data_IF_784938996256
#
_entry.id   IF_784938996256
#
_cell.length_a   1.000
_cell.length_b   1.000
_cell.length_c   1.000
_cell.angle_alpha   90.00
_cell.angle_beta   90.00
_cell.angle_gamma   90.00
#
_symmetry.space_group_name_H-M   'P 1'
#
loop_
_entity.id
_entity.type
_entity.pdbx_description
1 polymer ?
#
# COMPACT_ATOMS: atom_id res chain seq x y z
N UNK A 1 -5.04 -12.80 -8.87
CA UNK A 1 -4.90 -12.77 -7.46
C UNK A 1 -3.35 -13.45 -7.98
N UNK A 2 -2.13 -13.76 -7.76
CA UNK A 2 -1.14 -14.09 -7.27
C UNK A 2 -0.36 -14.80 -6.12
N UNK A 3 0.01 -15.50 -6.39
CA UNK A 3 0.80 -16.57 -5.21
C UNK A 3 2.35 -16.78 -5.41
N UNK A 4 3.07 -16.15 -4.62
CA UNK A 4 4.41 -16.25 -4.46
C UNK A 4 5.24 -17.18 -3.45
N UNK A 5 6.61 -17.98 -3.65
CA UNK A 5 7.00 -18.86 -3.40
C UNK A 5 9.09 -18.70 -3.95
N UNK A 6 10.16 -19.19 -3.08
CA UNK A 6 11.22 -18.45 -3.80
C UNK A 6 12.26 -19.61 -3.28
N UNK A 7 13.54 -19.93 -3.39
CA UNK A 7 14.64 -20.18 -2.90
C UNK A 7 15.60 -19.91 -4.02
N UNK A 8 17.29 -20.41 -4.05
CA UNK A 8 18.19 -20.46 -3.07
C UNK A 8 19.33 -20.21 -3.35
N UNK A 9 20.31 -19.56 -3.38
CA UNK A 9 22.11 -20.28 -2.90
C UNK A 9 22.88 -19.47 -2.30
N UNK A 10 24.29 -19.65 -1.82
CA UNK A 10 24.86 -20.47 -2.11
C UNK A 10 25.61 -21.12 -1.32
N UNK A 11 27.24 -20.80 -0.93
CA UNK A 11 27.97 -21.64 0.66
C UNK A 11 29.19 -20.65 0.38
N UNK A 12 29.88 -20.96 1.06
CA UNK A 12 31.04 -21.91 1.68
C UNK A 12 31.34 -21.60 3.63
N UNK A 13 32.08 -22.23 4.36
CA UNK A 13 32.17 -22.49 5.36
C UNK A 13 33.14 -22.08 6.59
N UNK A 14 33.00 -21.87 7.75
CA UNK A 14 34.13 -22.31 8.82
C UNK A 14 33.88 -22.80 9.85
N UNK A 15 34.30 -23.71 10.74
CA UNK A 15 34.47 -24.09 12.09
C UNK A 15 34.34 -23.46 13.41
N UNK A 16 34.05 -23.25 14.71
CA UNK A 16 34.87 -23.27 15.70
C UNK A 16 33.79 -23.60 16.47
N UNK A 17 33.74 -24.35 18.12
CA UNK A 17 32.91 -24.47 18.87
C UNK A 17 33.10 -24.34 20.52
N UNK A 18 32.58 -24.40 21.28
CA UNK A 18 32.95 -24.45 22.91
C UNK A 18 31.39 -24.54 23.61
N UNK A 19 31.61 -25.32 24.98
CA UNK A 19 30.64 -25.69 25.43
C UNK A 19 30.76 -24.66 26.97
N UNK A 20 29.02 -24.82 27.73
CA UNK A 20 28.24 -25.85 28.03
C UNK A 20 26.85 -25.15 28.17
N UNK A 21 26.26 -25.04 29.92
CA UNK A 21 25.11 -25.97 29.96
C UNK A 21 23.97 -25.49 30.81
N UNK A 22 22.57 -26.29 30.30
CA UNK A 22 21.60 -25.68 31.23
C UNK A 22 20.63 -24.76 31.31
N UNK A 23 19.29 -24.96 31.09
CA UNK A 23 18.05 -25.05 31.26
C UNK A 23 16.80 -25.32 29.96
N UNK A 24 16.20 -26.31 30.53
CA UNK A 24 14.75 -26.27 29.08
C UNK A 24 13.43 -25.54 28.96
N UNK A 25 13.41 -24.93 28.11
CA UNK A 25 11.97 -24.73 28.03
C UNK A 25 10.83 -25.62 27.55
N UNK A 26 9.21 -25.33 27.64
CA UNK A 26 8.27 -26.07 27.69
C UNK A 26 8.58 -26.59 26.02
N UNK A 27 8.04 -27.95 26.26
CA UNK A 27 7.27 -29.49 24.72
C UNK A 27 6.74 -28.04 23.66
N UNK A 28 7.08 -27.77 22.67
CA UNK A 28 6.42 -27.98 21.45
C UNK A 28 6.70 -28.64 20.28
N UNK A 29 5.10 -29.52 20.21
CA UNK A 29 5.23 -30.79 19.46
C UNK A 29 5.75 -29.71 17.68
N UNK A 30 7.28 -30.69 17.20
CA UNK A 30 7.81 -30.46 16.02
C UNK A 30 6.65 -30.49 14.98
N UNK A 31 6.02 -29.65 14.37
CA UNK A 31 5.03 -29.67 12.62
C UNK A 31 6.24 -29.95 12.17
N UNK A 32 6.68 -31.30 10.95
CA UNK A 32 7.61 -31.79 10.29
C UNK A 32 8.06 -29.92 9.18
N UNK A 33 9.35 -30.61 9.30
CA UNK A 33 10.16 -29.80 7.99
C UNK A 33 9.55 -29.84 7.11
N UNK A 34 8.68 -29.50 6.16
CA UNK A 34 7.94 -29.29 4.65
C UNK A 34 9.71 -28.79 3.68
N UNK A 35 10.33 -29.87 3.74
CA UNK A 35 11.46 -30.18 2.50
C UNK A 35 11.16 -30.07 1.03
N UNK A 36 11.72 -29.22 0.25
CA UNK A 36 11.57 -28.84 -1.24
C UNK A 36 10.24 -28.04 -1.39
N UNK A 37 10.38 -27.20 -1.57
CA UNK A 37 9.31 -26.38 -2.77
C UNK A 37 10.04 -25.22 -3.87
N UNK A 38 9.13 -25.88 -4.97
CA UNK A 38 9.30 -25.17 -6.05
C UNK A 38 8.64 -23.61 -6.30
N UNK A 39 9.05 -22.80 -6.75
CA UNK A 39 7.94 -21.31 -6.88
C UNK A 39 6.63 -21.81 -7.77
N UNK A 40 5.97 -22.05 -6.82
CA UNK A 40 4.36 -22.39 -7.86
C UNK A 40 3.74 -20.74 -7.98
N UNK A 41 3.36 -20.15 -8.72
CA UNK A 41 2.35 -19.11 -8.88
C UNK A 41 0.97 -19.33 -9.19
N UNK A 42 0.25 -19.61 -8.35
CA UNK A 42 -1.37 -19.92 -8.48
C UNK A 42 -1.92 -18.45 -8.52
N UNK A 43 -2.60 -18.15 -10.16
CA UNK A 43 -3.34 -17.62 -10.49
C UNK A 43 -4.99 -17.53 -10.32
N UNK A 44 -5.75 -17.22 -9.66
CA UNK A 44 -6.99 -17.49 -8.74
C UNK A 44 -8.25 -16.76 -10.28
N UNK A 45 -9.46 -17.14 -10.73
CA UNK A 45 -10.30 -16.88 -11.15
C UNK A 45 -11.98 -16.63 -9.92
N UNK A 46 -12.74 -15.80 -10.04
CA UNK A 46 -13.76 -15.40 -9.54
C UNK A 46 -15.12 -15.28 -11.13
N UNK A 47 -15.94 -16.00 -11.69
CA UNK A 47 -16.77 -15.84 -12.35
C UNK A 47 -17.68 -14.83 -12.05
N UNK A 48 -18.01 -14.61 -10.80
CA UNK A 48 -18.91 -13.12 -10.29
C UNK A 48 -17.84 -11.95 -11.12
N UNK A 49 -16.21 -11.97 -10.80
CA UNK A 49 -15.49 -10.85 -11.03
C UNK A 49 -14.85 -10.60 -12.32
N UNK A 50 -15.86 -12.06 -13.17
CA UNK A 50 -15.22 -11.51 -14.92
C UNK A 50 -13.82 -12.34 -14.98
N UNK A 51 -12.76 -12.93 -14.20
CA UNK A 51 -11.80 -13.31 -14.45
C UNK A 51 -12.59 -14.85 -14.80
N UNK A 52 -12.12 -15.66 -15.58
CA UNK A 52 -12.24 -16.96 -15.76
C UNK A 52 -11.19 -17.61 -16.42
N UNK A 53 -10.51 -19.00 -15.93
CA UNK A 53 -9.13 -19.87 -16.66
C UNK A 53 -8.49 -19.12 -17.87
N UNK A 54 -9.70 -19.41 -18.99
CA UNK A 54 -8.98 -18.55 -20.31
C UNK A 54 -8.42 -17.32 -20.29
N UNK A 55 -9.15 -16.35 -19.62
CA UNK A 55 -7.97 -15.19 -19.33
C UNK A 55 -6.75 -15.11 -18.44
N UNK A 56 -6.82 -15.96 -17.50
CA UNK A 56 -5.24 -16.06 -17.13
C UNK A 56 -4.47 -17.04 -18.15
N UNK A 57 -4.59 -17.96 -18.27
CA UNK A 57 -4.04 -18.53 -19.81
C UNK A 57 -3.68 -17.98 -20.78
N UNK A 58 -4.45 -16.75 -21.53
CA UNK A 58 -4.28 -15.98 -22.26
C UNK A 58 -3.53 -15.11 -21.61
N UNK A 59 -3.21 -14.73 -20.24
CA UNK A 59 -2.60 -13.65 -19.78
C UNK A 59 -0.78 -14.27 -19.25
N UNK A 60 -1.07 -15.60 -19.02
CA UNK A 60 0.43 -16.11 -19.13
C UNK A 60 0.89 -16.51 -20.52
N UNK A 61 0.45 -16.77 -21.14
CA UNK A 61 0.33 -16.98 -23.18
C UNK A 61 1.26 -15.30 -23.22
N UNK A 62 0.68 -14.62 -23.29
CA UNK A 62 0.81 -13.04 -23.50
C UNK A 62 2.46 -12.58 -22.78
N UNK A 63 2.69 -13.01 -21.77
CA UNK A 63 3.81 -12.62 -20.80
C UNK A 63 4.81 -13.69 -21.37
N UNK A 64 4.96 -14.43 -21.41
CA UNK A 64 5.78 -15.65 -22.12
C UNK A 64 5.84 -15.00 -23.15
N UNK A 65 5.44 -15.13 -24.39
CA UNK A 65 5.42 -14.57 -25.81
C UNK A 65 6.23 -12.74 -25.50
N UNK A 66 5.94 -12.35 -24.54
CA UNK A 66 6.88 -10.85 -24.75
C UNK A 66 8.15 -10.94 -23.65
N UNK A 67 8.19 -11.74 -23.21
CA UNK A 67 9.52 -12.41 -22.09
C UNK A 67 10.27 -13.18 -22.32
N UNK A 68 10.11 -13.99 -23.27
CA UNK A 68 10.93 -14.75 -23.93
C UNK A 68 10.69 -16.20 -22.75
N UNK A 69 9.66 -16.88 -22.35
CA UNK A 69 9.89 -17.60 -20.94
C UNK A 69 8.30 -18.26 -21.50
N UNK A 70 8.90 -19.68 -20.90
CA UNK A 70 7.49 -20.43 -20.90
C UNK A 70 7.58 -20.42 -19.81
N UNK A 71 5.85 -20.37 -19.61
CA UNK A 71 5.12 -19.78 -18.27
C UNK A 71 3.98 -20.90 -18.37
N UNK A 72 3.81 -21.77 -19.40
CA UNK A 72 3.18 -23.06 -19.52
C UNK A 72 2.64 -23.52 -17.94
N UNK A 73 3.89 -24.21 -17.71
CA UNK A 73 4.02 -24.90 -15.90
C UNK A 73 3.65 -23.98 -14.69
N UNK A 74 3.06 -22.76 -14.81
CA UNK A 74 2.54 -21.95 -13.99
C UNK A 74 1.24 -22.71 -13.34
N UNK A 75 1.44 -23.38 -12.67
CA UNK A 75 -0.14 -23.74 -12.07
C UNK A 75 -1.30 -22.65 -12.08
N UNK A 76 -2.53 -23.23 -12.32
CA UNK A 76 -3.53 -22.46 -12.43
C UNK A 76 -4.87 -22.79 -11.41
N UNK A 77 -5.19 -22.15 -10.12
CA UNK A 77 -6.09 -22.39 -8.87
C UNK A 77 -7.44 -22.08 -9.34
N UNK A 78 -8.56 -22.60 -9.78
CA UNK A 78 -9.91 -21.78 -9.99
C UNK A 78 -10.47 -22.22 -8.22
N UNK A 79 -11.06 -21.05 -7.62
CA UNK A 79 -11.49 -20.53 -6.52
C UNK A 79 -12.53 -19.09 -6.86
N UNK A 80 -13.59 -19.51 -6.35
CA UNK A 80 -14.55 -18.54 -6.19
C UNK A 80 -14.37 -17.63 -5.09
N UNK A 81 -14.19 -15.81 -4.70
CA UNK A 81 -14.16 -15.53 -4.06
C UNK A 81 -15.96 -15.94 -3.13
N UNK A 82 -16.90 -16.42 -3.38
CA UNK A 82 -17.91 -16.74 -2.79
C UNK A 82 -17.86 -18.18 -2.31
N UNK A 83 -17.08 -19.03 -2.15
CA UNK A 83 -16.58 -20.12 -1.80
C UNK A 83 -15.77 -20.67 -0.86
N UNK A 84 -15.88 -20.43 0.26
CA UNK A 84 -15.06 -20.67 1.86
C UNK A 84 -13.83 -21.72 1.75
N UNK A 85 -14.86 -22.96 0.74
CA UNK A 85 -13.82 -24.09 0.89
C UNK A 85 -12.84 -24.09 -0.05
N UNK A 86 -13.24 -23.41 -1.53
CA UNK A 86 -12.50 -23.49 -2.43
C UNK A 86 -11.24 -22.42 -2.15
N UNK A 87 -11.11 -21.21 -1.21
CA UNK A 87 -10.76 -19.85 -0.87
C UNK A 87 -9.91 -20.69 0.51
N UNK A 88 -10.23 -21.74 1.08
CA UNK A 88 -8.95 -22.40 2.35
C UNK A 88 -8.23 -23.33 1.82
N UNK A 89 -8.65 -23.98 0.60
CA UNK A 89 -8.13 -25.18 0.04
C UNK A 89 -6.59 -24.66 -0.96
N UNK A 90 -7.32 -23.50 -1.56
CA UNK A 90 -5.91 -22.54 -2.05
C UNK A 90 -5.16 -21.90 -0.98
N UNK A 91 -5.36 -21.05 0.19
CA UNK A 91 -4.66 -20.34 1.34
C UNK A 91 -3.56 -21.52 1.54
N UNK A 92 -4.01 -22.67 2.12
CA UNK A 92 -3.58 -24.08 2.61
C UNK A 92 -2.01 -24.32 1.51
N UNK A 93 -2.05 -23.88 0.41
CA UNK A 93 -1.10 -24.16 -0.70
C UNK A 93 -0.07 -22.52 -0.85
N UNK A 94 -0.70 -21.77 -0.25
CA UNK A 94 -0.06 -20.25 -0.26
C UNK A 94 1.09 -19.71 1.04
N UNK A 95 1.79 -19.19 0.79
CA UNK A 95 2.93 -18.65 1.87
C UNK A 95 2.23 -16.62 1.61
N UNK A 96 1.98 -16.42 0.84
CA UNK A 96 1.82 -14.93 0.43
C UNK A 96 0.48 -14.90 -0.49
N UNK A 97 -0.18 -14.48 -0.41
CA UNK A 97 -1.61 -14.22 -1.18
C UNK A 97 -1.51 -13.17 -1.52
N UNK A 98 -1.32 -12.50 -3.01
CA UNK A 98 -1.53 -11.10 -3.94
C UNK A 98 -2.64 -10.81 -4.44
N UNK A 99 -3.35 -10.32 -3.37
CA UNK A 99 -4.61 -9.88 -3.85
C UNK A 99 -5.09 -8.32 -4.78
N UNK A 100 -5.09 -8.70 -5.90
CA UNK A 100 -5.27 -7.65 -6.77
C UNK A 100 -6.99 -7.45 -7.34
N UNK A 101 -7.72 -7.86 -6.65
CA UNK A 101 -8.99 -7.85 -7.28
C UNK A 101 -9.99 -6.73 -5.94
N UNK A 102 -10.45 -5.47 -6.30
CA UNK A 102 -11.66 -5.12 -5.67
C UNK A 102 -12.62 -5.43 -6.63
N UNK A 103 -14.06 -4.84 -5.71
CA UNK A 103 -13.68 -3.90 -5.44
C UNK A 103 -13.48 -3.78 -3.84
N UNK A 104 -12.81 -3.83 -2.60
CA UNK A 104 -12.23 -4.89 -1.57
C UNK A 104 -13.54 -4.97 -0.55
N UNK A 105 -14.30 -3.66 -0.28
CA UNK A 105 -15.44 -3.71 0.72
C UNK A 105 -16.47 -4.74 0.56
N UNK A 106 -16.58 -5.49 -0.87
CA UNK A 106 -17.83 -6.39 -1.31
C UNK A 106 -16.95 -7.87 -1.15
N UNK A 107 -15.73 -8.03 -1.39
CA UNK A 107 -15.73 -9.38 -2.19
C UNK A 107 -13.57 -9.83 -1.39
N UNK A 108 -13.44 -8.32 -0.54
CA UNK A 108 -11.74 -9.19 0.14
C UNK A 108 -11.79 -9.42 1.14
N UNK A 109 -12.66 -9.75 2.26
CA UNK A 109 -12.59 -10.27 3.33
C UNK A 109 -12.57 -11.53 3.15
N UNK A 110 -13.21 -12.43 2.63
CA UNK A 110 -13.44 -13.90 2.39
C UNK A 110 -11.99 -14.24 1.86
N UNK A 111 -11.35 -13.18 1.33
CA UNK A 111 -9.22 -13.53 0.40
C UNK A 111 -8.71 -13.86 2.24
N UNK A 112 -9.12 -12.41 3.09
CA UNK A 112 -8.33 -12.20 4.34
C UNK A 112 -8.64 -13.16 5.51
N UNK A 113 -9.74 -13.20 5.42
CA UNK A 113 -10.24 -14.56 6.14
C UNK A 113 -9.39 -15.87 5.76
N UNK A 114 -9.74 -16.25 4.42
CA UNK A 114 -9.31 -17.92 4.12
C UNK A 114 -7.48 -17.31 4.26
N UNK A 115 -6.97 -16.46 4.10
CA UNK A 115 -5.67 -16.35 4.54
C UNK A 115 -5.11 -16.86 5.78
N UNK A 116 -5.45 -15.73 6.53
CA UNK A 116 -5.50 -16.07 8.45
C UNK A 116 -5.97 -17.55 8.42
N UNK A 117 -6.91 -18.10 8.30
CA UNK A 117 -7.42 -18.82 8.82
C UNK A 117 -6.36 -20.13 8.29
N UNK A 118 -5.91 -20.13 7.32
CA UNK A 118 -5.10 -20.89 6.94
C UNK A 118 -3.61 -21.03 6.51
N UNK A 119 -3.38 -20.04 7.08
CA UNK A 119 -1.72 -19.89 7.40
C UNK A 119 -0.87 -19.19 6.26
N UNK A 120 -1.51 -18.35 5.72
CA UNK A 120 -0.97 -17.87 4.70
C UNK A 120 -1.10 -16.31 4.79
N UNK A 121 0.37 -15.26 4.80
CA UNK A 121 0.25 -14.47 4.72
C UNK A 121 -0.76 -13.52 3.61
N UNK A 122 -0.65 -12.09 4.06
CA UNK A 122 -1.91 -11.10 2.58
C UNK A 122 -1.17 -10.46 2.42
N UNK A 123 -1.32 -9.65 1.22
CA UNK A 123 -0.91 -8.31 0.87
C UNK A 123 -2.30 -7.96 -0.60
N UNK A 124 -2.56 -6.52 -0.07
CA UNK A 124 -3.72 -6.22 -1.31
C UNK A 124 -3.37 -4.67 -1.72
N UNK A 125 -4.26 -4.54 -2.92
CA UNK A 125 -3.76 -2.81 -2.82
C UNK A 125 -5.11 -2.43 -3.04
N UNK A 126 -5.75 -2.48 -1.71
CA UNK A 126 -6.99 -1.76 -1.45
C UNK A 126 -6.65 -0.20 -1.11
N UNK A 127 -7.44 0.84 -1.43
CA UNK A 127 -7.34 2.19 -1.33
C UNK A 127 -8.86 3.14 -0.35
N UNK A 128 -9.30 1.95 0.48
CA UNK A 128 -10.34 2.28 1.40
C UNK A 128 -10.07 2.19 3.03
N UNK A 129 -9.95 3.54 3.25
CA UNK A 129 -9.31 3.62 4.76
C UNK A 129 -10.04 2.52 5.96
N UNK A 130 -11.51 2.78 6.16
CA UNK A 130 -12.40 2.15 6.49
C UNK A 130 -12.51 0.45 6.25
N UNK A 131 -12.48 0.45 5.30
CA UNK A 131 -11.58 -1.46 4.98
C UNK A 131 -10.67 -1.70 5.50
N UNK A 132 -9.77 -1.00 5.06
CA UNK A 132 -8.18 -1.44 5.55
C UNK A 132 -8.23 -1.48 7.05
N UNK A 133 -8.38 -0.91 7.55
CA UNK A 133 -8.97 -0.48 9.16
C UNK A 133 -9.58 -1.49 9.80
N UNK A 134 -10.85 -1.89 9.43
CA UNK A 134 -11.76 -2.94 10.16
C UNK A 134 -11.01 -4.43 9.50
N UNK A 135 -10.17 -4.41 8.67
CA UNK A 135 -9.58 -5.85 8.44
C UNK A 135 -8.55 -6.24 9.74
N UNK A 136 -7.76 -4.38 10.10
CA UNK A 136 -6.94 -4.90 11.16
C UNK A 136 -7.73 -5.17 12.72
N UNK A 137 -9.03 -4.73 12.42
CA UNK A 137 -10.09 -4.91 13.71
C UNK A 137 -10.77 -6.69 13.80
N UNK A 138 -10.78 -7.25 12.46
CA UNK A 138 -11.05 -8.24 12.62
C UNK A 138 -10.57 -9.40 12.90
N UNK A 139 -8.90 -9.16 11.96
CA UNK A 139 -7.95 -10.47 12.15
C UNK A 139 -6.41 -10.26 12.58
N UNK A 140 -6.05 -8.54 13.30
CA UNK A 140 -4.70 -8.97 14.28
C UNK A 140 -4.68 -9.73 14.64
N UNK A 141 -5.70 -10.61 15.79
CA UNK A 141 -5.49 -10.97 16.80
C UNK A 141 -5.14 -12.63 16.27
N UNK A 142 -6.29 -13.20 15.05
CA UNK A 142 -5.64 -14.43 14.27
C UNK A 142 -5.06 -14.31 13.85
N UNK A 143 -4.39 -13.26 13.35
CA UNK A 143 -3.11 -13.25 12.63
C UNK A 143 -2.12 -13.95 13.50
N UNK A 144 -2.01 -12.67 14.08
CA UNK A 144 -0.88 -12.79 15.68
C UNK A 144 -1.32 -14.25 15.84
N UNK A 145 -1.95 -15.46 16.10
CA UNK A 145 -1.69 -16.43 17.09
C UNK A 145 -1.60 -17.83 15.17
N UNK A 146 -2.08 -17.20 14.61
CA UNK A 146 -1.19 -18.34 12.77
C UNK A 146 0.27 -17.69 12.63
N UNK A 147 0.46 -16.50 13.29
CA UNK A 147 1.86 -16.02 13.30
C UNK A 147 2.02 -15.49 11.57
N UNK A 148 1.13 -15.33 10.88
CA UNK A 148 0.88 -14.33 9.36
C UNK A 148 0.91 -12.85 9.27
N UNK A 149 1.54 -12.42 8.54
CA UNK A 149 1.28 -10.77 7.95
C UNK A 149 -0.01 -10.69 7.08
N UNK A 150 -0.36 -9.43 7.71
CA UNK A 150 -1.77 -9.15 6.80
C UNK A 150 -1.16 -7.62 6.30
N UNK A 151 -0.92 -7.18 4.99
CA UNK A 151 -0.82 -5.53 4.72
C UNK A 151 -2.20 -4.94 3.88
N UNK A 152 -2.56 -4.50 4.29
CA UNK A 152 -3.28 -3.52 3.39
C UNK A 152 -2.91 -2.51 2.33
N UNK A 153 -3.09 -2.29 1.00
CA UNK A 153 -2.71 -0.70 0.81
C UNK A 153 -1.16 -0.93 0.07
N UNK A 154 -0.61 -1.44 -0.17
CA UNK A 154 0.79 -2.05 -0.96
C UNK A 154 0.90 -1.71 -2.21
N UNK A 155 0.14 -0.76 -2.78
CA UNK A 155 0.01 -0.43 -3.75
C UNK A 155 0.47 1.20 -3.92
N UNK A 156 0.47 2.17 -5.03
CA UNK A 156 0.90 3.18 -5.11
C UNK A 156 -0.02 4.70 -4.15
N UNK A 157 -0.95 4.45 -4.00
CA UNK A 157 -1.63 4.86 -3.03
C UNK A 157 -1.62 4.72 -1.75
N UNK A 158 -0.28 4.31 -0.99
CA UNK A 158 0.01 4.06 0.29
C UNK A 158 1.57 3.64 0.33
N UNK A 159 2.31 2.76 -1.03
CA UNK A 159 3.71 2.46 -0.12
C UNK A 159 4.18 3.74 -0.35
N UNK A 160 4.45 4.28 -1.62
CA UNK A 160 5.13 5.58 -1.70
C UNK A 160 5.54 6.69 -0.46
N UNK A 161 4.25 7.17 0.09
CA UNK A 161 3.91 7.92 1.35
C UNK A 161 4.49 6.96 2.93
N UNK A 162 3.86 6.40 2.66
CA UNK A 162 4.41 5.48 3.98
C UNK A 162 5.59 5.13 4.26
N UNK A 163 6.34 4.51 3.01
CA UNK A 163 7.98 4.25 3.10
C UNK A 163 8.73 5.96 2.68
N UNK A 164 8.33 6.65 2.41
CA UNK A 164 8.18 7.86 2.32
C UNK A 164 8.46 8.94 3.40
N UNK A 165 7.78 8.51 4.30
CA UNK A 165 7.78 9.12 6.03
C UNK A 165 8.69 8.27 6.70
N UNK A 166 8.75 7.12 6.60
CA UNK A 166 9.33 6.08 7.43
C UNK A 166 11.45 6.66 7.10
N UNK A 167 11.63 6.70 5.62
CA UNK A 167 12.53 7.26 5.23
C UNK A 167 13.07 8.60 5.71
N UNK A 168 11.66 9.54 5.89
CA UNK A 168 12.01 10.58 5.74
C UNK A 168 12.51 10.77 7.53
N UNK A 169 11.77 9.88 8.50
CA UNK A 169 12.19 9.98 9.51
C UNK A 169 13.63 9.27 10.12
N UNK A 170 13.96 8.30 9.25
CA UNK A 170 15.41 7.67 8.90
C UNK A 170 16.58 8.50 9.37
N UNK A 171 16.25 9.30 8.03
CA UNK A 171 17.47 10.16 7.62
C UNK A 171 17.36 11.92 8.36
N UNK A 172 16.28 11.74 8.96
CA UNK A 172 15.95 13.14 9.82
C UNK A 172 17.02 13.65 10.70
N UNK A 173 17.63 12.80 11.59
CA UNK A 173 18.98 12.64 12.58
C UNK A 173 18.07 13.73 13.26
N UNK A 174 17.64 13.57 14.43
CA UNK A 174 16.63 14.13 15.58
C UNK A 174 15.09 13.60 15.69
N UNK A 175 14.54 14.61 15.85
CA UNK A 175 12.77 14.26 16.37
C UNK A 175 11.54 15.11 14.96
N UNK A 176 11.18 14.46 14.46
CA UNK A 176 10.66 14.97 13.12
C UNK A 176 9.06 15.16 14.27
N UNK A 177 8.87 16.49 13.83
CA UNK A 177 7.41 17.11 14.36
C UNK A 177 6.48 16.76 13.12
N UNK A 178 6.59 17.26 11.74
CA UNK A 178 5.39 17.05 11.09
C UNK A 178 6.24 17.30 9.68
N UNK A 179 5.33 16.42 8.86
CA UNK A 179 5.63 16.91 7.20
C UNK A 179 4.63 17.07 6.44
N UNK A 180 4.59 17.74 5.60
CA UNK A 180 3.72 18.26 4.14
C UNK A 180 4.44 17.06 2.89
N UNK A 181 3.04 16.46 1.97
CA UNK A 181 3.77 15.67 0.94
C UNK A 181 2.80 16.01 -0.49
N UNK A 182 3.77 16.03 -1.06
CA UNK A 182 3.18 16.33 -2.46
C UNK A 182 3.48 15.62 -3.47
N UNK A 183 2.40 14.78 -3.62
CA UNK A 183 2.41 13.65 -4.78
C UNK A 183 2.22 14.46 -6.11
N UNK A 184 2.99 14.35 -7.31
CA UNK A 184 2.59 14.57 -8.53
C UNK A 184 2.99 13.52 -9.68
N UNK A 185 1.64 13.37 -10.28
CA UNK A 185 1.39 13.02 -11.35
C UNK A 185 1.77 13.37 -13.16
N UNK A 186 3.10 12.98 -13.31
CA UNK A 186 3.37 13.22 -14.91
C UNK A 186 2.90 12.55 -15.83
N UNK A 187 2.18 12.84 -17.06
CA UNK A 187 1.91 12.28 -18.34
C UNK A 187 2.61 12.60 -19.13
N UNK A 188 2.78 11.71 -20.55
CA UNK A 188 3.60 11.59 -21.50
C UNK A 188 2.19 12.47 -22.33
N UNK A 189 2.80 12.89 -23.96
CA UNK A 189 1.67 13.12 -24.69
C UNK A 189 0.53 12.37 -25.22
N UNK A 190 1.27 10.97 -24.53
CA UNK A 190 0.02 10.00 -24.94
C UNK A 190 -1.30 9.96 -24.48
N UNK A 191 -1.13 11.49 -23.13
CA UNK A 191 -1.99 11.22 -22.23
C UNK A 191 -1.68 10.46 -21.02
N UNK A 192 -2.75 9.94 -19.73
CA UNK A 192 -2.98 9.01 -19.20
C UNK A 192 -4.40 8.85 -18.78
N UNK A 193 -4.87 7.90 -18.78
CA UNK A 193 -5.79 7.20 -17.66
C UNK A 193 -5.58 6.39 -16.82
N UNK A 194 -7.01 5.65 -15.83
CA UNK A 194 -7.24 4.90 -15.01
C UNK A 194 -8.18 3.89 -14.85
N UNK A 195 -8.41 2.90 -14.93
CA UNK A 195 -9.37 2.04 -15.03
C UNK A 195 -10.44 1.89 -14.18
N UNK A 196 -11.82 1.61 -14.79
CA UNK A 196 -13.54 2.13 -14.00
C UNK A 196 -12.86 1.42 -12.76
N UNK A 197 -12.27 -0.03 -12.09
CA UNK A 197 -12.05 -0.11 -10.93
C UNK A 197 -11.92 0.90 -10.14
N UNK A 198 -11.09 1.44 -9.92
CA UNK A 198 -10.36 2.24 -9.60
C UNK A 198 -11.36 4.02 -9.46
N UNK A 199 -12.42 4.18 -10.57
CA UNK A 199 -13.56 4.34 -10.00
C UNK A 199 -14.44 4.25 -9.47
N UNK A 200 -14.94 3.02 -9.57
CA UNK A 200 -16.01 2.55 -8.84
C UNK A 200 -15.84 1.98 -7.39
N UNK A 201 -14.18 2.29 -7.09
CA UNK A 201 -13.67 2.78 -5.48
C UNK A 201 -13.54 3.96 -5.14
N UNK A 202 -13.38 5.04 -5.86
CA UNK A 202 -14.00 6.30 -5.65
C UNK A 202 -15.22 7.03 -5.09
N UNK A 203 -16.27 5.78 -6.20
CA UNK A 203 -18.08 6.15 -6.09
C UNK A 203 -18.19 5.12 -4.63
N UNK A 204 -17.91 4.19 -4.07
CA UNK A 204 -18.04 3.73 -3.45
C UNK A 204 -17.56 4.27 -2.00
N UNK A 205 -16.34 4.74 -1.88
CA UNK A 205 -15.41 5.94 -0.63
C UNK A 205 -16.35 7.15 -0.77
N UNK A 206 -16.81 8.02 -1.35
CA UNK A 206 -17.58 8.82 -1.65
C UNK A 206 -18.97 8.25 -0.62
N UNK A 207 -20.01 7.84 -1.37
CA UNK A 207 -21.15 7.40 -1.00
C UNK A 207 -21.10 6.89 0.38
N UNK A 208 -20.00 6.22 0.94
CA UNK A 208 -19.99 5.41 2.47
C UNK A 208 -19.99 6.64 3.56
N UNK A 209 -18.77 7.43 3.02
CA UNK A 209 -17.59 8.53 3.56
C UNK A 209 -18.08 8.45 4.92
N UNK A 210 -19.86 8.98 5.44
CA UNK A 210 -20.58 9.50 6.51
C UNK A 210 -21.00 8.02 7.46
N UNK A 211 -20.99 6.78 7.06
CA UNK A 211 -21.67 5.51 7.73
C UNK A 211 -20.81 4.31 7.68
N UNK A 212 -19.45 4.53 7.65
CA UNK A 212 -18.43 3.55 7.39
C UNK A 212 -17.68 3.36 8.88
N UNK A 213 -18.26 3.83 9.91
CA UNK A 213 -17.72 4.27 11.08
C UNK A 213 -16.35 3.86 11.45
N UNK A 214 -15.32 4.49 10.84
CA UNK A 214 -14.05 4.61 10.53
C UNK A 214 -13.81 5.46 12.06
N UNK A 215 -14.29 6.48 12.80
CA UNK A 215 -13.68 6.90 13.87
C UNK A 215 -14.06 5.73 15.46
N UNK A 216 -15.65 5.11 14.90
CA UNK A 216 -15.46 4.04 16.07
C UNK A 216 -14.17 2.85 15.35
N UNK A 217 -13.68 2.46 14.71
CA UNK A 217 -12.62 1.42 14.13
C UNK A 217 -11.46 2.39 14.56
N UNK A 218 -11.05 3.33 14.15
CA UNK A 218 -9.51 3.90 14.68
C UNK A 218 -9.94 3.19 16.39
N UNK A 219 -10.80 4.14 17.03
CA UNK A 219 -10.75 3.66 18.65
C UNK A 219 -10.30 2.42 19.02
N UNK A 220 -10.94 1.38 18.46
CA UNK A 220 -10.60 0.30 18.81
C UNK A 220 -9.22 -0.40 18.28
N UNK A 221 -8.73 -0.34 17.23
CA UNK A 221 -6.97 -0.44 16.75
C UNK A 221 -6.55 0.01 17.62
N UNK A 222 -6.51 1.62 17.31
CA UNK A 222 -5.57 2.55 18.13
C UNK A 222 -5.74 3.56 19.53
N UNK A 223 -6.22 2.37 20.10
CA UNK A 223 -6.73 2.63 21.95
C UNK A 223 -5.82 3.73 22.66
N UNK A 224 -4.21 4.26 22.02
CA UNK A 224 -3.49 4.98 22.99
C UNK A 224 -3.59 6.21 22.04
N UNK A 225 -3.85 7.43 23.40
CA UNK A 225 -3.48 8.35 23.02
C UNK A 225 -2.18 8.71 22.23
N UNK A 226 -1.95 9.12 21.24
CA UNK A 226 -0.56 10.21 20.32
C UNK A 226 -0.37 10.83 21.39
N UNK A 227 0.67 11.38 21.39
CA UNK A 227 1.30 12.73 21.71
C UNK A 227 0.20 13.66 21.30
N UNK A 228 0.05 14.93 21.51
CA UNK A 228 -0.61 15.91 20.51
C UNK A 228 0.42 16.50 20.10
N UNK A 229 1.11 16.72 19.13
CA UNK A 229 2.01 17.40 18.63
C UNK A 229 1.38 19.13 18.87
N UNK A 230 2.14 19.82 19.43
CA UNK A 230 1.92 21.61 19.34
C UNK A 230 2.05 21.98 18.01
N UNK A 231 2.81 21.57 17.05
CA UNK A 231 3.31 22.27 16.22
C UNK A 231 2.65 20.64 14.87
N UNK A 232 2.29 21.48 13.80
CA UNK A 232 1.78 20.69 12.94
C UNK A 232 1.72 21.77 11.21
N UNK A 233 1.37 20.83 10.10
CA UNK A 233 1.26 21.55 9.03
C UNK A 233 0.09 22.52 9.19
N UNK A 234 0.91 23.40 8.44
CA UNK A 234 0.23 24.79 8.32
C UNK A 234 -1.31 24.69 7.51
N UNK A 235 -2.19 25.35 8.18
CA UNK A 235 -3.72 25.46 7.84
C UNK A 235 -4.11 25.62 6.21
N UNK A 236 -3.74 24.59 5.39
CA UNK A 236 -3.84 25.00 3.78
C UNK A 236 -5.35 24.84 3.32
N UNK A 237 -5.50 26.19 2.38
CA UNK A 237 -6.45 25.88 1.83
C UNK A 237 -7.12 25.11 0.91
N UNK A 238 -8.23 24.65 0.28
CA UNK A 238 -8.87 23.51 -0.47
C UNK A 238 -7.86 23.74 -1.57
N UNK A 239 -7.22 24.94 -2.07
CA UNK A 239 -6.24 25.09 -2.92
C UNK A 239 -5.47 26.17 -2.73
N UNK A 240 -4.68 26.34 -3.50
CA UNK A 240 -3.43 26.97 -3.00
C UNK A 240 -1.80 26.56 -4.29
N UNK A 241 -0.96 27.70 -3.85
CA UNK A 241 0.29 27.97 -4.63
C UNK A 241 1.38 27.49 -3.84
N UNK A 242 2.14 26.29 -4.47
CA UNK A 242 3.58 26.42 -3.72
C UNK A 242 4.61 26.53 -4.29
N UNK A 243 5.32 27.65 -4.11
CA UNK A 243 6.68 28.18 -5.07
C UNK A 243 7.60 27.34 -4.84
N UNK A 244 7.65 25.99 -4.14
CA UNK A 244 9.01 25.54 -3.97
C UNK A 244 8.99 24.24 -5.56
N UNK A 245 7.63 24.47 -5.62
CA UNK A 245 7.19 23.02 -6.38
C UNK A 245 6.46 23.54 -7.96
N UNK A 246 6.42 24.68 -8.25
CA UNK A 246 6.09 25.85 -9.24
C UNK A 246 4.84 24.98 -9.72
N UNK A 247 3.92 24.95 -8.24
CA UNK A 247 2.48 24.03 -8.89
C UNK A 247 1.38 24.38 -7.80
N UNK A 248 0.00 24.34 -8.38
CA UNK A 248 -1.18 24.10 -7.53
C UNK A 248 -1.21 23.04 -6.50
N UNK A 249 -1.43 23.07 -5.32
CA UNK A 249 -1.38 22.14 -4.34
C UNK A 249 -3.20 21.96 -3.75
N UNK A 250 -3.96 20.76 -4.23
CA UNK A 250 -4.95 20.56 -3.70
C UNK A 250 -4.94 18.97 -2.62
N UNK A 251 -5.77 18.96 -1.43
CA UNK A 251 -6.03 18.19 -0.49
C UNK A 251 -5.90 16.58 -1.51
N UNK A 252 -4.96 15.97 -0.98
CA UNK A 252 -4.79 14.30 -1.76
C UNK A 252 -5.99 13.61 -0.93
N UNK A 253 -7.51 12.71 -1.20
CA UNK A 253 -8.24 12.35 -0.90
C UNK A 253 -7.89 10.32 -0.25
N UNK A 254 -6.73 10.37 -0.57
CA UNK A 254 -6.19 9.13 -1.08
C UNK A 254 -6.11 7.68 0.81
N UNK A 255 -5.88 7.34 0.27
CA UNK A 255 -5.28 5.99 1.94
C UNK A 255 -4.03 6.54 2.75
N UNK A 256 -3.25 7.10 2.34
CA UNK A 256 -1.80 7.48 2.66
C UNK A 256 -1.78 8.01 3.86
N UNK A 257 -3.29 8.87 4.37
CA UNK A 257 -3.18 10.05 5.73
C UNK A 257 -3.25 9.00 6.79
N UNK A 258 -4.59 7.67 6.54
CA UNK A 258 -4.82 6.61 7.07
C UNK A 258 -3.71 5.76 7.49
N UNK A 259 -2.97 5.71 6.50
CA UNK A 259 -1.93 4.74 6.98
C UNK A 259 -0.55 5.21 7.67
N UNK A 260 -0.49 6.05 6.80
CA UNK A 260 0.80 6.62 8.18
C UNK A 260 0.33 7.19 9.30
N UNK A 261 -0.84 7.59 9.44
CA UNK A 261 -1.55 8.23 11.11
C UNK A 261 -1.07 6.43 11.86
N UNK A 262 -1.44 5.60 11.58
CA UNK A 262 -1.29 4.22 11.77
C UNK A 262 0.17 3.60 11.92
N UNK A 263 1.00 3.97 10.99
CA UNK A 263 2.83 3.71 11.05
C UNK A 263 3.05 4.61 12.36
N UNK A 264 2.55 5.85 12.41
CA UNK A 264 2.81 6.83 13.99
C UNK A 264 2.64 5.81 15.03
N UNK A 265 1.76 5.62 14.90
CA UNK A 265 0.50 4.52 16.24
C UNK A 265 1.52 3.52 16.59
N UNK A 266 1.87 2.40 15.29
CA UNK A 266 2.55 1.55 15.74
C UNK A 266 4.17 1.97 16.18
N UNK A 267 4.79 2.90 15.53
CA UNK A 267 5.96 3.91 15.84
C UNK A 267 6.44 4.25 17.43
N UNK A 268 5.02 4.98 17.62
CA UNK A 268 5.02 5.26 19.03
C UNK A 268 4.09 4.60 19.79
N UNK A 269 4.10 3.40 19.81
CA UNK A 269 3.54 2.30 20.75
C UNK A 269 4.25 1.31 21.13
N UNK A 270 5.03 0.76 20.51
CA UNK A 270 5.75 -0.12 19.87
C UNK A 270 7.19 0.40 20.69
N UNK A 271 7.63 1.09 19.71
CA UNK A 271 9.04 1.75 19.77
C UNK A 271 9.54 2.79 20.32
N UNK A 272 8.34 3.91 21.10
CA UNK A 272 8.35 4.89 21.90
C UNK A 272 8.88 5.92 21.19
N UNK A 273 9.22 5.98 19.21
CA UNK A 273 9.04 7.19 18.71
C UNK A 273 8.24 8.14 18.45
N UNK A 274 8.76 9.77 18.64
CA UNK A 274 7.72 10.79 18.50
C UNK A 274 6.96 10.67 17.38
N UNK A 275 5.26 10.88 17.35
CA UNK A 275 4.64 10.32 16.57
C UNK A 275 4.49 11.75 15.77
N UNK A 276 5.37 11.71 14.16
CA UNK A 276 4.76 12.78 13.33
C UNK A 276 3.78 13.17 12.39
N UNK A 277 3.30 14.43 12.55
CA UNK A 277 2.03 14.79 11.88
C UNK A 277 2.47 15.01 10.45
N UNK A 278 0.51 14.37 9.45
CA UNK A 278 1.07 14.79 8.13
C UNK A 278 -0.05 15.20 7.63
N UNK A 279 0.31 16.20 6.70
CA UNK A 279 -0.53 16.83 5.89
C UNK A 279 -0.06 15.91 4.30
N UNK A 280 -1.51 16.05 3.45
CA UNK A 280 -1.24 15.09 1.89
C UNK A 280 -1.78 16.19 0.92
N UNK A 281 -1.01 16.26 -0.40
CA UNK A 281 -1.77 16.83 -1.37
C UNK A 281 -0.95 16.41 -2.76
N UNK A 282 -1.55 16.81 -3.76
CA UNK A 282 -2.03 16.61 -5.14
C UNK A 282 -1.26 18.05 -5.83
N UNK A 283 -0.17 17.85 -6.69
CA UNK A 283 0.26 18.69 -7.68
C UNK A 283 -0.63 18.65 -9.11
N UNK A 284 -1.14 20.08 -9.32
CA UNK A 284 -1.00 20.40 -11.01
C UNK A 284 -0.88 21.41 -11.12
N UNK A 285 -0.14 21.34 -12.01
CA UNK A 285 0.58 22.39 -12.61
C UNK A 285 -0.43 23.59 -13.66
N UNK A 286 -1.57 23.45 -13.80
CA UNK A 286 -2.40 24.30 -14.23
C UNK A 286 -3.55 24.81 -13.66
N UNK A 287 -3.74 26.08 -13.30
CA UNK A 287 -4.56 26.70 -12.79
C UNK A 287 -6.33 26.05 -13.32
N UNK A 288 -6.73 26.09 -14.82
CA UNK A 288 -7.75 25.54 -15.42
C UNK A 288 -7.56 24.21 -14.78
N UNK A 289 -6.99 23.46 -15.09
CA UNK A 289 -7.07 21.59 -14.32
C UNK A 289 -7.27 21.81 -13.15
N UNK A 290 -6.80 22.52 -12.22
CA UNK A 290 -6.71 22.42 -10.88
C UNK A 290 -8.52 23.06 -10.35
N UNK A 291 -8.86 23.80 -11.57
CA UNK A 291 -10.45 24.38 -10.48
C UNK A 291 -11.46 23.53 -11.39
N UNK A 292 -11.08 23.00 -12.57
CA UNK A 292 -11.67 21.32 -13.39
C UNK A 292 -11.94 20.12 -12.28
N UNK A 293 -10.45 20.13 -11.63
CA UNK A 293 -10.99 18.70 -11.21
C UNK A 293 -11.42 18.90 -9.77
N UNK A 294 -11.52 20.47 -9.00
CA UNK A 294 -12.30 20.60 -7.85
C UNK A 294 -13.36 20.49 -7.82
N UNK A 295 -13.99 21.00 -8.60
CA UNK A 295 -15.78 21.23 -9.37
C UNK A 295 -16.01 19.87 -9.45
N UNK A 296 -15.16 19.17 -10.24
CA UNK A 296 -15.74 17.75 -11.00
C UNK A 296 -15.89 17.06 -9.60
N UNK A 297 -14.88 17.08 -8.76
CA UNK A 297 -15.12 16.16 -7.70
C UNK A 297 -16.49 16.94 -6.66
N UNK A 298 -16.42 18.01 -6.40
CA UNK A 298 -17.39 18.57 -5.66
C UNK A 298 -18.58 18.43 -6.41
N UNK A 299 -18.77 18.09 -7.51
CA UNK A 299 -20.14 17.36 -8.61
C UNK A 299 -19.88 16.41 -8.19
N UNK A 300 -19.15 15.36 -8.54
CA UNK A 300 -18.97 13.90 -7.92
C UNK A 300 -19.52 13.81 -7.11
N UNK A 301 -19.41 14.36 -5.65
CA UNK A 301 -19.44 14.29 -4.38
C UNK A 301 -20.94 14.37 -4.19
N UNK A 302 -21.62 15.16 -4.88
CA UNK A 302 -22.79 15.74 -4.80
C UNK A 302 -23.74 14.25 -5.42
N UNK A 303 -23.48 13.99 -6.99
CA UNK A 303 -24.05 13.25 -7.84
C UNK A 303 -24.28 11.56 -6.99
N UNK A 304 -23.04 11.12 -6.42
CA UNK A 304 -22.80 10.27 -5.33
C UNK A 304 -24.15 9.67 -4.44
N UNK A 305 -24.58 10.74 -3.94
CA UNK A 305 -25.75 10.96 -2.86
C UNK A 305 -27.01 10.16 -3.41
N UNK A 306 -27.32 10.53 -4.45
CA UNK A 306 -29.13 9.86 -5.17
C UNK A 306 -28.49 8.74 -5.91
N UNK A 307 -29.65 7.86 -5.77
CA UNK A 307 -29.50 6.39 -6.24
C UNK A 307 -29.75 6.36 -8.27
N UNK A 308 -30.15 7.22 -8.20
CA UNK A 308 -30.19 7.30 -9.97
C UNK A 308 -29.18 7.73 -10.34
N UNK A 309 -28.25 8.71 -9.82
CA UNK A 309 -27.23 9.28 -10.60
C UNK A 309 -26.13 8.65 -9.74
N UNK A 310 -26.07 8.14 -9.04
CA UNK A 310 -24.66 7.06 -8.92
C UNK A 310 -24.86 5.85 -9.30
N UNK A 311 -26.38 5.27 -9.88
CA UNK A 311 -26.11 4.29 -11.13
C UNK A 311 -25.82 4.55 -12.59
N UNK A 312 -25.86 6.18 -12.98
CA UNK A 312 -25.51 6.50 -14.06
C UNK A 312 -24.39 6.77 -14.05
N UNK A 313 -23.55 7.00 -12.63
CA UNK A 313 -21.96 7.21 -12.68
C UNK A 313 -21.04 5.67 -12.55
N UNK A 314 -21.72 5.34 -12.33
CA UNK A 314 -20.64 3.58 -11.89
C UNK A 314 -21.71 2.64 -13.34
N UNK A 315 -22.51 3.25 -14.34
CA UNK A 315 -22.43 2.20 -15.53
C UNK A 315 -21.83 3.09 -16.67
N UNK A 316 -21.58 4.70 -16.50
CA UNK A 316 -20.79 5.24 -17.60
C UNK A 316 -19.69 5.93 -16.95
N UNK A 317 -18.69 5.15 -16.54
CA UNK A 317 -17.40 5.88 -15.96
C UNK A 317 -16.51 6.57 -16.68
N UNK A 318 -16.13 6.15 -18.39
CA UNK A 318 -15.64 7.29 -19.02
C UNK A 318 -16.60 8.80 -19.37
N UNK A 319 -17.66 8.74 -19.57
CA UNK A 319 -18.88 9.63 -19.84
C UNK A 319 -18.52 10.95 -18.96
N UNK A 320 -18.54 9.73 -17.45
CA UNK A 320 -18.83 11.15 -16.49
C UNK A 320 -17.66 11.55 -16.30
N UNK A 321 -16.53 10.76 -16.55
CA UNK A 321 -15.22 11.62 -15.94
C UNK A 321 -13.70 12.17 -16.82
N UNK A 322 -14.79 12.27 -18.36
CA UNK A 322 -14.23 13.30 -19.18
C UNK A 322 -13.14 12.07 -19.96
N UNK A 323 -13.10 10.28 -19.98
CA UNK A 323 -12.75 9.74 -20.16
C UNK A 323 -11.15 9.35 -19.60
N UNK A 324 -11.17 10.43 -18.23
CA UNK A 324 -9.84 9.86 -17.52
C UNK A 324 -10.09 8.63 -16.62
N UNK A 325 -11.12 7.73 -16.44
CA UNK A 325 -11.20 6.34 -16.22
C UNK A 325 -12.00 5.75 -17.35
N UNK A 326 -11.53 4.52 -17.61
CA UNK A 326 -11.75 3.61 -18.50
C UNK A 326 -11.72 1.87 -18.71
N UNK A 327 -12.90 1.35 -18.81
CA UNK A 327 -12.95 0.01 -18.27
C UNK A 327 -11.33 -0.87 -19.20
N UNK A 328 -11.03 -0.52 -19.69
CA UNK A 328 -9.93 -0.90 -20.61
C UNK A 328 -8.39 -0.27 -19.80
N UNK A 329 -8.17 0.36 -18.49
CA UNK A 329 -7.40 1.77 -17.86
C UNK A 329 -6.78 2.07 -19.51
N UNK A 330 -5.03 2.35 -18.70
CA UNK A 330 -4.51 2.90 -20.04
C UNK A 330 -3.62 2.38 -21.04
N UNK A 331 -3.07 2.58 -22.23
CA UNK A 331 -2.89 1.49 -22.97
C UNK A 331 -1.30 1.97 -22.41
N UNK A 332 0.08 0.71 -23.04
CA UNK A 332 0.94 0.39 -22.81
C UNK A 332 2.02 1.85 -22.98
N UNK A 333 1.84 2.49 -23.57
CA UNK A 333 2.46 3.45 -24.44
C UNK A 333 2.15 4.52 -22.99
N UNK A 334 1.30 5.05 -22.89
CA UNK A 334 0.67 6.00 -21.57
C UNK A 334 1.00 5.67 -20.09
N UNK A 335 0.88 4.14 -19.78
CA UNK A 335 2.00 4.29 -18.72
C UNK A 335 3.62 3.71 -18.91
N UNK A 336 4.05 3.96 -19.75
CA UNK A 336 5.14 3.76 -20.53
C UNK A 336 5.70 5.61 -20.48
N UNK A 337 5.04 6.06 -20.53
CA UNK A 337 5.16 7.55 -20.70
C UNK A 337 5.15 8.49 -19.32
N UNK A 338 4.36 7.73 -18.62
CA UNK A 338 3.99 8.29 -17.34
C UNK A 338 5.14 8.08 -16.46
N UNK A 339 5.29 8.90 -15.44
CA UNK A 339 6.08 8.54 -13.62
C UNK A 339 5.16 9.39 -12.99
N UNK A 340 5.63 9.17 -11.91
CA UNK A 340 5.42 10.24 -10.38
C UNK A 340 6.73 10.84 -10.17
N UNK A 341 6.02 11.94 -9.40
CA UNK A 341 7.24 12.21 -7.85
C UNK A 341 6.77 12.51 -6.85
N UNK A 342 6.80 12.21 -5.41
CA UNK A 342 6.36 12.32 -4.27
C UNK A 342 7.55 13.28 -3.67
N UNK A 343 7.30 14.46 -2.80
CA UNK A 343 8.48 14.69 -1.99
C UNK A 343 7.36 15.00 -0.92
N UNK A 344 8.82 14.85 0.23
CA UNK A 344 7.94 15.22 1.53
C UNK A 344 9.06 16.46 2.38
N UNK A 345 8.40 16.81 2.52
CA UNK A 345 8.83 17.81 3.49
C UNK A 345 8.33 17.96 4.65
N UNK A 346 9.83 17.77 5.46
CA UNK A 346 10.01 17.25 6.95
C UNK A 346 10.29 18.52 8.10
N UNK A 347 9.53 19.10 8.98
CA UNK A 347 10.06 20.10 9.73
C UNK A 347 10.40 19.09 11.77
N UNK A 348 11.41 19.06 12.50
CA UNK A 348 11.47 19.19 13.53
C UNK A 348 12.34 19.66 14.10
N UNK A 349 13.81 18.95 14.91
CA UNK A 349 14.79 19.59 15.82
C UNK A 349 15.77 18.50 15.61
N UNK A 350 17.01 18.90 16.01
CA UNK A 350 17.96 17.93 15.79
C UNK A 350 18.36 17.35 17.14
N UNK A 351 17.59 17.20 18.27
CA UNK A 351 17.58 16.84 19.75
C UNK A 351 16.49 15.73 19.52
N UNK A 352 16.94 14.68 20.78
CA UNK A 352 16.16 14.02 20.58
C UNK A 352 15.90 13.58 22.70
N UNK A 353 14.83 13.58 23.44
CA UNK A 353 13.64 14.23 23.30
C UNK A 353 13.71 15.39 22.94
N UNK A 354 12.45 15.59 22.00
CA UNK A 354 11.95 17.16 21.00
C UNK A 354 11.51 18.26 22.55
N UNK A 355 12.70 19.03 21.73
CA UNK A 355 11.93 20.61 23.04
C UNK A 355 10.28 21.04 22.48
N UNK A 356 9.12 20.35 23.07
CA UNK A 356 7.98 20.11 22.70
C UNK A 356 7.26 21.54 22.39
N UNK A 357 8.02 22.47 23.39
CA UNK A 357 7.56 24.09 23.79
C UNK A 357 7.73 24.96 22.59
N UNK A 358 8.75 24.55 21.85
CA UNK A 358 10.06 25.46 20.83
C UNK A 358 9.52 25.55 19.60
N UNK A 359 9.60 26.06 17.96
CA UNK A 359 8.92 26.21 17.11
C UNK A 359 10.23 25.30 16.62
N UNK A 360 9.87 24.08 15.82
CA UNK A 360 11.02 23.24 14.88
C UNK A 360 12.18 24.43 13.80
N UNK A 361 13.34 24.05 14.35
CA UNK A 361 13.85 24.59 13.93
C UNK A 361 15.03 23.70 12.62
N UNK A 362 14.24 22.70 12.58
CA UNK A 362 15.10 21.45 11.21
C UNK A 362 14.18 21.11 10.39
N UNK A 363 14.83 21.64 9.05
CA UNK A 363 14.06 21.10 7.81
C UNK A 363 14.48 20.08 7.15
N UNK A 364 14.31 19.06 6.53
CA UNK A 364 14.54 17.85 5.42
C UNK A 364 13.39 18.17 4.30
N UNK A 365 14.36 17.96 3.33
CA UNK A 365 13.16 17.38 2.17
C UNK A 365 13.29 15.89 1.59
N UNK A 366 12.67 14.64 1.53
CA UNK A 366 13.02 13.82 0.89
C UNK A 366 11.93 13.69 -0.45
N UNK A 367 12.30 12.61 -1.02
CA UNK A 367 11.43 12.36 -2.67
C UNK A 367 11.30 11.21 -2.71
N UNK A 368 10.75 10.37 -2.96
CA UNK A 368 10.39 9.09 -4.10
C UNK A 368 10.17 9.67 -5.54
N UNK A 369 10.55 9.03 -6.03
CA UNK A 369 9.84 8.91 -7.94
C UNK A 369 9.96 7.23 -8.30
N UNK A 370 8.87 7.48 -9.47
CA UNK A 370 8.51 6.30 -9.87
C UNK A 370 8.41 6.28 -11.15
N UNK A 371 7.94 4.63 -11.84
CA UNK A 371 7.19 5.12 -13.21
C UNK A 371 5.58 5.28 -13.06
N UNK A 372 4.96 5.00 -13.79
CA UNK A 372 3.71 5.40 -13.59
C UNK A 372 3.00 5.10 -12.55
N UNK A 373 2.22 5.52 -11.85
CA UNK A 373 1.22 5.74 -10.69
C UNK A 373 0.42 4.19 -10.31
N UNK A 374 -0.36 3.85 -11.27
CA UNK A 374 -1.47 3.24 -12.02
C UNK A 374 -1.56 1.78 -11.70
N UNK A 375 0.03 0.98 -12.48
CA UNK A 375 -0.07 0.20 -13.12
C UNK A 375 1.88 -0.45 -13.38
N UNK A 376 2.76 0.44 -12.99
CA UNK A 376 3.57 -0.20 -13.04
C UNK A 376 4.31 -0.21 -11.96
N UNK A 377 4.13 1.17 -11.56
CA UNK A 377 4.49 1.58 -10.01
C UNK A 377 3.74 0.67 -9.28
N UNK A 378 2.13 0.36 -9.50
CA UNK A 378 1.56 -0.06 -7.91
C UNK A 378 1.97 -1.43 -8.10
N UNK A 379 2.21 -2.31 -9.39
CA UNK A 379 2.88 -3.54 -9.53
C UNK A 379 4.29 -3.82 -8.91
N UNK A 380 4.85 -2.64 -9.01
CA UNK A 380 6.08 -3.03 -8.31
C UNK A 380 6.42 -3.06 -6.67
N UNK A 381 5.40 -1.79 -6.06
CA UNK A 381 4.98 -1.90 -4.51
C UNK A 381 4.19 -2.96 -4.41
N UNK A 382 3.19 -3.75 -4.74
CA UNK A 382 2.70 -4.96 -4.46
C UNK A 382 3.99 -6.21 -4.28
N UNK A 383 4.32 -6.17 -5.21
CA UNK A 383 5.17 -7.27 -5.29
C UNK A 383 6.37 -6.78 -4.51
N UNK A 384 7.30 -5.69 -4.02
CA UNK A 384 8.22 -5.75 -3.12
C UNK A 384 7.44 -5.93 -1.70
N UNK A 385 6.35 -5.36 -1.54
CA UNK A 385 5.65 -6.04 -0.28
C UNK A 385 5.80 -7.47 0.04
N UNK A 386 5.28 -8.68 -0.90
CA UNK A 386 5.21 -9.73 -1.14
C UNK A 386 6.50 -10.75 -0.83
N UNK A 387 7.58 -10.07 -2.04
CA UNK A 387 8.96 -10.46 -1.85
C UNK A 387 9.50 -10.52 -0.45
N UNK A 388 9.43 -9.29 0.28
CA UNK A 388 9.51 -8.98 1.63
C UNK A 388 9.20 -9.73 2.37
N UNK A 389 8.05 -10.01 2.37
CA UNK A 389 7.37 -11.01 3.77
C UNK A 389 8.17 -12.62 3.36
N UNK A 390 8.57 -12.92 1.95
CA UNK A 390 9.02 -14.05 1.63
C UNK A 390 10.52 -14.33 2.01
N UNK A 391 11.32 -13.09 1.81
CA UNK A 391 12.29 -13.35 1.74
C UNK A 391 13.18 -13.05 2.98
N UNK A 392 12.22 -11.93 3.75
CA UNK A 392 12.55 -11.15 5.14
C UNK A 392 12.00 -10.94 6.29
N UNK A 393 11.13 -12.22 6.51
CA UNK A 393 10.48 -12.64 7.57
C UNK A 393 11.36 -12.17 8.99
N UNK A 394 12.44 -12.54 8.96
CA UNK A 394 13.34 -12.54 10.47
C UNK A 394 13.45 -11.16 10.64
N UNK A 395 13.30 -10.08 10.17
CA UNK A 395 13.20 -8.73 10.04
C UNK A 395 12.63 -7.58 10.11
N UNK A 396 11.04 -8.53 9.79
CA UNK A 396 9.87 -7.85 10.08
C UNK A 396 9.62 -8.29 11.99
N UNK A 397 8.54 -7.49 11.94
CA UNK A 397 7.74 -7.63 13.40
C UNK A 397 7.88 -9.63 14.31
N UNK A 398 8.32 -9.46 15.21
CA UNK A 398 8.18 -11.04 14.83
C UNK A 398 6.93 -12.00 15.06
N UNK A 399 5.88 -11.25 16.08
CA UNK A 399 4.36 -11.38 15.69
C UNK A 399 3.55 -11.32 14.81
N UNK A 400 2.43 -12.61 14.42
CA UNK A 400 1.96 -12.19 13.48
C UNK A 400 1.07 -10.76 13.64
N UNK A 401 0.31 -10.25 12.95
CA UNK A 401 -0.89 -9.53 12.89
C UNK A 401 -1.04 -8.68 11.51
N UNK A 402 -1.57 -7.56 11.56
CA UNK A 402 -2.35 -6.54 10.65
C UNK A 402 -1.79 -5.31 10.51
N UNK A 403 -0.50 -5.07 9.99
CA UNK A 403 0.36 -3.87 9.71
C UNK A 403 0.03 -2.75 8.80
N UNK A 404 0.76 -1.83 8.79
CA UNK A 404 1.31 -1.06 7.30
C UNK A 404 2.49 -1.48 7.39
N UNK A 405 2.86 -0.70 5.68
CA UNK A 405 4.21 -0.99 5.22
C UNK A 405 4.85 -0.71 6.20
N UNK A 406 5.32 0.81 6.36
CA UNK A 406 5.95 0.87 7.79
C UNK A 406 6.68 0.53 8.47
N UNK A 407 5.37 0.04 9.45
CA UNK A 407 5.60 -0.75 10.60
C UNK A 407 5.94 -2.00 10.22
N UNK A 408 5.61 -3.07 8.72
CA UNK A 408 5.89 -4.07 9.04
C UNK A 408 7.39 -4.11 7.91
N UNK A 409 7.58 -3.10 7.47
CA UNK A 409 8.99 -3.35 6.37
C UNK A 409 10.25 -2.49 7.09
N UNK A 410 10.20 -1.09 8.07
CA UNK A 410 11.36 -0.15 8.32
C UNK A 410 12.64 -0.78 8.63
N UNK A 411 12.71 -2.10 8.84
CA UNK A 411 13.61 -2.85 9.29
C UNK A 411 14.24 -3.57 8.15
N UNK A 412 13.80 -3.66 7.09
CA UNK A 412 14.13 -4.79 5.73
C UNK A 412 14.46 -3.58 4.46
N UNK A 413 14.74 -4.42 3.51
CA UNK A 413 15.41 -4.09 2.59
C UNK A 413 14.58 -3.95 1.47
N UNK A 414 13.22 -3.23 1.91
CA UNK A 414 12.39 -3.21 0.86
C UNK A 414 12.51 -1.89 0.07
N UNK A 415 13.17 -0.84 0.55
CA UNK A 415 14.02 0.28 -0.54
C UNK A 415 14.57 -0.27 -1.23
N UNK A 416 15.70 -1.63 -1.99
CA UNK A 416 16.00 -2.11 -2.75
C UNK A 416 15.78 -2.47 -3.66
N UNK A 417 14.15 -3.42 -2.92
CA UNK A 417 13.76 -4.49 -3.69
C UNK A 417 12.58 -2.79 -4.50
N UNK A 418 11.78 -2.21 -4.21
CA UNK A 418 11.55 -0.84 -4.88
C UNK A 418 11.91 -0.42 -6.05
N UNK A 419 13.37 -0.15 -5.40
CA UNK A 419 14.29 0.15 -6.15
C UNK A 419 14.45 -0.57 -7.72
N UNK A 420 14.20 -1.57 -7.76
CA UNK A 420 14.29 -2.84 -8.56
C UNK A 420 13.23 -2.64 -9.67
N UNK A 421 11.72 -1.95 -8.55
CA UNK A 421 10.98 -1.83 -9.73
C UNK A 421 10.68 -0.60 -9.71
N UNK A 422 12.29 0.54 -9.90
CA UNK A 422 12.57 1.80 -10.57
C UNK A 422 11.80 2.77 -9.30
N UNK A 423 10.62 2.27 -8.19
CA UNK A 423 10.33 2.96 -7.13
C UNK A 423 11.61 3.16 -6.23
N UNK A 424 12.64 5.01 -6.09
CA UNK A 424 13.69 5.37 -5.56
C UNK A 424 13.13 6.36 -4.75
N UNK A 425 13.99 6.33 -3.65
CA UNK A 425 13.76 7.82 -2.26
C UNK A 425 15.18 8.18 -2.13
N UNK A 426 15.07 9.13 -2.21
CA UNK A 426 16.29 10.19 -1.80
C UNK A 426 16.27 11.25 -1.26
N UNK A 427 16.95 11.89 -0.19
CA UNK A 427 17.06 13.52 0.23
C UNK A 427 17.43 14.17 -1.24
N UNK A 428 16.24 15.23 -0.81
CA UNK A 428 16.32 16.00 -2.32
C UNK A 428 16.52 17.16 -1.43
N UNK A 429 18.08 17.96 -2.28
CA UNK A 429 18.61 19.04 -1.78
C UNK A 429 18.57 20.19 -3.03
N UNK A 430 17.35 19.83 -4.07
CA UNK A 430 17.49 20.18 -5.52
C UNK A 430 16.16 21.66 -5.32
N UNK A 431 15.81 21.09 -4.35
CA UNK A 431 14.02 21.99 -3.73
C UNK A 431 14.62 22.95 -2.55
N UNK A 432 14.91 24.16 -2.80
CA UNK A 432 14.85 25.22 -1.62
C UNK A 432 14.11 25.29 -0.42
N UNK A 433 14.98 24.91 0.62
CA UNK A 433 13.89 24.81 2.17
C UNK A 433 14.02 26.64 2.41
#
# INVERSE_FOLDING_TARGET
MYTLCDSTLNRCPREIGTYAPTLPPPSFENRTRRNGSTTEIFAMTSERLRRSEKKLQQTLKVIGDTTEKDLSKIPIIIADSGNDKQLAEMAKQAKVIVNVVGPYRLYGEAVVKAAVENGASHVDISGEPAWIESMQMKYSEQAREQGVIVIGACGWDSVPCDMGMNFLKQHFQGTLSHAETFAHIKTGEAGYSFNAGTYQTLVLGFWQSKNDSLGKIRRAIMPEKLEKAKWRPPKRGMFWWNDSLDAYCLPFLGADKSIVQRSQYFDYVLDKIYPASLETYILVKSWFWAVALMMWLSLFNIAVKYDFTRSILQKYPGICSGYMFKETGPTRQQAQQASFSYWFFGWGWDQAPPPVNEPPTKRLVVRCDGPDAGYIGTAGCILSCALTILKERGAMPNEGGVYTTAAAFKNTNIYETLASFGVTFRVDSSVKV
#
